data_IF_855052997047
#
_entry.id   IF_855052997047
#
_cell.length_a   1.000
_cell.length_b   1.000
_cell.length_c   1.000
_cell.angle_alpha   90.00
_cell.angle_beta   90.00
_cell.angle_gamma   90.00
#
_symmetry.space_group_name_H-M   'P 1'
#
loop_
_entity.id
_entity.type
_entity.pdbx_description
1 polymer ?
#
# COMPACT_ATOMS: atom_id res chain seq x y z
N UNK A 1 -10.72 4.51 64.89
CA UNK A 1 -10.74 2.82 64.14
C UNK A 1 -10.24 3.70 63.00
N UNK A 2 -8.65 3.90 62.54
CA UNK A 2 -7.76 2.97 61.83
C UNK A 2 -8.43 2.26 60.28
N UNK A 3 -7.91 3.32 59.26
CA UNK A 3 -6.63 2.46 58.54
C UNK A 3 -7.43 1.70 57.31
N UNK A 4 -7.17 1.72 56.11
CA UNK A 4 -5.91 2.11 54.97
C UNK A 4 -6.35 2.82 53.66
N UNK A 5 -5.60 3.30 52.98
CA UNK A 5 -4.34 3.40 52.21
C UNK A 5 -4.60 2.06 51.13
N UNK A 6 -4.21 2.16 49.75
CA UNK A 6 -4.02 3.67 48.61
C UNK A 6 -4.02 2.37 47.49
N UNK A 7 -3.45 2.89 46.48
CA UNK A 7 -3.04 4.06 45.46
C UNK A 7 -3.29 4.44 44.03
N UNK A 8 -3.29 5.61 43.84
CA UNK A 8 -3.11 6.27 42.52
C UNK A 8 -3.50 5.81 41.07
N UNK A 9 -4.17 6.82 39.87
CA UNK A 9 -3.68 7.07 39.04
C UNK A 9 -3.82 8.50 38.60
N UNK A 10 -2.85 9.34 38.32
CA UNK A 10 -2.90 10.34 37.85
C UNK A 10 -3.93 10.35 36.53
N UNK A 11 -4.57 11.57 36.43
CA UNK A 11 -5.05 11.53 35.03
C UNK A 11 -4.82 12.98 34.34
N UNK A 12 -4.29 13.15 33.27
CA UNK A 12 -4.44 14.44 32.41
C UNK A 12 -3.81 14.13 31.65
N UNK A 13 -5.16 14.28 30.89
CA UNK A 13 -4.90 14.54 29.33
C UNK A 13 -6.33 14.50 28.51
N UNK A 14 -6.61 16.07 28.55
CA UNK A 14 -7.69 16.89 27.65
C UNK A 14 -6.56 16.57 26.35
N UNK A 15 -7.30 15.71 25.45
CA UNK A 15 -7.54 15.62 23.95
C UNK A 15 -8.05 15.21 22.94
N UNK A 16 -9.05 16.15 22.50
CA UNK A 16 -9.66 15.41 21.50
C UNK A 16 -9.39 14.54 20.36
N UNK A 17 -9.82 13.45 19.86
CA UNK A 17 -9.94 13.34 18.16
C UNK A 17 -10.64 12.79 18.40
N UNK A 18 -12.16 13.07 17.90
CA UNK A 18 -12.73 12.83 16.63
C UNK A 18 -12.07 12.17 15.68
N UNK A 19 -12.50 10.44 15.43
CA UNK A 19 -11.97 9.93 13.61
C UNK A 19 -13.44 9.00 13.74
N UNK A 20 -14.54 9.51 13.08
CA UNK A 20 -15.29 9.12 11.98
C UNK A 20 -14.30 7.23 11.34
N UNK A 21 -15.17 6.48 11.61
CA UNK A 21 -15.35 5.42 11.21
C UNK A 21 -16.13 5.35 9.39
N UNK A 22 -15.19 6.03 8.91
CA UNK A 22 -16.14 6.10 7.47
C UNK A 22 -15.26 5.69 6.06
N UNK A 23 -15.87 4.16 6.24
CA UNK A 23 -15.32 3.46 4.66
C UNK A 23 -15.40 4.58 3.73
N UNK A 24 -14.34 5.00 3.19
CA UNK A 24 -14.49 5.84 1.74
C UNK A 24 -13.41 5.20 1.06
N UNK A 25 -13.59 4.21 0.32
CA UNK A 25 -13.69 4.01 -1.19
C UNK A 25 -12.03 4.32 -1.66
N UNK A 26 -11.67 3.31 -3.35
CA UNK A 26 -10.46 3.11 -3.71
C UNK A 26 -9.84 4.25 -4.63
N UNK A 27 -10.22 5.69 -3.94
CA UNK A 27 -9.19 6.91 -4.33
C UNK A 27 -7.89 6.92 -4.05
N UNK A 28 -7.16 6.40 -3.14
CA UNK A 28 -5.59 6.65 -2.38
C UNK A 28 -4.67 5.98 -3.46
N UNK A 29 -4.80 4.81 -4.35
CA UNK A 29 -3.80 4.48 -4.78
C UNK A 29 -3.09 5.05 -5.62
N UNK A 30 -3.91 5.53 -6.66
CA UNK A 30 -3.30 6.78 -7.65
C UNK A 30 -2.49 8.18 -7.12
N UNK A 31 -3.28 8.61 -6.03
CA UNK A 31 -1.76 9.95 -5.55
C UNK A 31 -1.01 9.33 -4.69
N UNK A 32 -0.57 8.00 -3.80
CA UNK A 32 0.40 7.68 -3.40
C UNK A 32 1.53 7.01 -4.49
N UNK A 33 0.65 6.24 -5.92
CA UNK A 33 1.59 6.33 -6.89
C UNK A 33 2.67 7.57 -7.38
N UNK A 34 1.81 8.42 -7.67
CA UNK A 34 2.44 10.30 -7.71
C UNK A 34 3.26 10.49 -6.72
N UNK A 35 3.12 10.59 -5.33
CA UNK A 35 4.32 10.55 -4.25
C UNK A 35 5.44 9.95 -4.30
N UNK A 36 5.14 8.58 -4.61
CA UNK A 36 6.74 7.55 -5.17
C UNK A 36 7.27 7.95 -6.08
N UNK A 37 6.24 8.03 -6.99
CA UNK A 37 7.18 8.71 -8.34
C UNK A 37 7.48 9.90 -8.23
N UNK A 38 7.50 10.76 -7.50
CA UNK A 38 7.96 12.26 -7.34
C UNK A 38 9.32 12.19 -6.13
N UNK A 39 9.14 11.50 -5.08
CA UNK A 39 10.51 10.88 -4.10
C UNK A 39 11.39 10.44 -4.82
N UNK A 40 10.86 9.45 -5.94
CA UNK A 40 11.55 8.75 -6.76
C UNK A 40 13.10 9.16 -7.59
N UNK A 41 12.28 10.45 -8.22
CA UNK A 41 12.80 11.47 -9.35
C UNK A 41 13.60 12.30 -8.67
N UNK A 42 13.28 13.15 -7.51
CA UNK A 42 13.95 14.21 -6.68
C UNK A 42 15.18 12.74 -6.00
N UNK A 43 15.11 11.82 -5.48
CA UNK A 43 16.13 11.29 -5.60
C UNK A 43 17.18 10.66 -6.60
N UNK A 44 16.62 10.47 -7.41
CA UNK A 44 17.76 10.35 -8.73
C UNK A 44 18.69 11.56 -9.09
N UNK A 45 17.82 13.01 -9.05
CA UNK A 45 18.62 13.99 -9.33
C UNK A 45 19.72 14.47 -8.04
N UNK A 46 19.06 14.10 -6.87
CA UNK A 46 19.96 14.96 -5.36
C UNK A 46 20.99 13.65 -6.12
N UNK A 47 21.20 12.35 -6.25
CA UNK A 47 22.35 11.52 -6.54
C UNK A 47 23.65 12.02 -7.46
N UNK A 48 22.56 12.77 -8.64
CA UNK A 48 23.28 12.39 -10.04
C UNK A 48 23.82 14.07 -9.50
N UNK A 49 23.81 14.87 -9.17
CA UNK A 49 24.09 16.04 -8.91
C UNK A 49 25.33 15.70 -7.95
N UNK A 50 24.99 15.51 -6.67
CA UNK A 50 26.17 14.48 -5.70
C UNK A 50 27.17 13.99 -6.62
N UNK A 51 26.99 13.13 -7.80
CA UNK A 51 28.16 12.34 -8.23
C UNK A 51 28.52 13.49 -9.06
N UNK A 52 28.23 14.37 -9.43
CA UNK A 52 28.71 15.28 -10.72
C UNK A 52 29.88 16.47 -9.99
N UNK A 53 29.24 16.45 -8.80
CA UNK A 53 30.01 17.42 -7.23
C UNK A 53 31.31 16.50 -6.86
N UNK A 54 31.04 15.27 -6.80
CA UNK A 54 32.70 14.83 -6.64
C UNK A 54 33.66 14.43 -7.66
N UNK A 55 33.16 14.12 -9.29
CA UNK A 55 34.03 14.17 -10.41
C UNK A 55 34.88 15.44 -10.87
N UNK A 56 33.76 16.29 -10.59
CA UNK A 56 34.67 17.96 -10.70
C UNK A 56 35.90 18.21 -9.80
N UNK A 57 35.69 17.27 -8.62
CA UNK A 57 36.93 17.64 -7.17
C UNK A 57 38.21 16.96 -7.71
N UNK A 58 38.04 16.37 -8.85
CA UNK A 58 39.05 14.88 -9.53
C UNK A 58 40.00 15.65 -10.16
N UNK A 59 39.59 16.55 -11.24
CA UNK A 59 40.23 17.73 -12.05
C UNK A 59 41.06 18.92 -11.91
N UNK A 60 41.00 19.12 -10.41
CA UNK A 60 42.17 20.32 -10.38
C UNK A 60 43.97 18.88 -10.94
N UNK A 61 44.68 19.98 -11.94
CA UNK A 61 46.15 19.15 -11.51
C UNK A 61 46.57 20.18 -10.78
N UNK A 62 47.40 19.56 -9.96
CA UNK A 62 48.43 20.21 -8.77
C UNK A 62 49.31 20.47 -10.10
N UNK A 63 49.98 21.76 -10.56
CA UNK A 63 50.49 22.76 -10.40
C UNK A 63 50.94 24.06 -9.51
N UNK A 64 52.23 23.99 -9.32
CA UNK A 64 52.76 24.71 -8.64
C UNK A 64 52.69 24.23 -7.17
N UNK A 65 53.84 23.63 -6.54
CA UNK A 65 54.70 23.66 -5.19
C UNK A 65 55.38 25.31 -5.87
N UNK A 66 55.35 26.19 -4.74
CA UNK A 66 55.55 27.30 -4.37
C UNK A 66 56.09 27.51 -3.35
N UNK A 67 57.15 27.25 -2.63
CA UNK A 67 58.25 27.86 -2.08
C UNK A 67 57.59 28.94 -1.36
N UNK A 68 57.49 29.32 -0.42
CA UNK A 68 57.42 30.13 0.33
C UNK A 68 58.66 30.52 1.33
N UNK A 69 59.56 31.35 1.47
CA UNK A 69 60.54 31.70 1.61
C UNK A 69 60.44 32.45 3.03
N UNK A 70 61.15 31.94 3.60
CA UNK A 70 61.71 32.55 5.65
C UNK A 70 62.16 33.69 5.41
N UNK A 71 61.71 34.63 6.68
CA UNK A 71 62.35 35.44 7.80
C UNK A 71 61.74 35.45 8.87
N UNK A 72 62.91 35.05 9.84
CA UNK A 72 63.73 36.05 10.68
C UNK A 72 64.59 35.77 11.33
N UNK A 73 65.64 36.81 11.89
CA UNK A 73 67.10 36.54 11.63
C UNK A 73 67.80 36.60 12.73
N UNK A 74 69.45 36.55 12.28
CA UNK A 74 70.21 35.95 12.65
C UNK A 74 70.89 36.53 14.36
N UNK A 75 71.65 35.62 14.88
CA UNK A 75 72.99 35.54 15.90
C UNK A 75 74.08 34.66 15.51
N UNK A 76 75.10 35.06 15.10
CA UNK A 76 76.41 35.13 15.15
C UNK A 76 77.81 33.92 15.83
N UNK A 77 78.29 33.36 15.09
CA UNK A 77 79.43 33.15 15.45
C UNK A 77 80.04 32.02 16.11
N UNK A 78 80.93 30.95 15.42
CA UNK A 78 82.03 30.27 15.76
C UNK A 78 82.02 29.61 16.60
N UNK A 79 82.16 27.71 16.32
CA UNK A 79 83.28 27.55 16.47
C UNK A 79 82.80 25.81 15.61
N UNK A 80 83.49 25.39 14.94
CA UNK A 80 84.17 23.65 14.58
C UNK A 80 84.70 22.99 15.89
N UNK A 81 84.12 22.25 16.43
CA UNK A 81 85.41 21.00 16.13
C UNK A 81 84.47 19.82 16.36
N UNK A 82 85.67 18.60 15.55
CA UNK A 82 85.17 17.36 16.00
C UNK A 82 84.41 16.34 15.71
N UNK A 83 84.52 15.55 15.02
CA UNK A 83 84.38 13.97 14.35
C UNK A 83 83.80 13.73 15.61
N UNK A 84 82.20 13.75 15.21
CA UNK A 84 81.32 12.46 15.99
C UNK A 84 80.54 11.51 15.27
N UNK A 85 81.48 10.24 15.05
CA UNK A 85 81.23 9.07 14.32
C UNK A 85 79.97 8.44 14.87
N UNK A 86 79.46 8.64 16.41
CA UNK A 86 78.59 8.35 17.10
C UNK A 86 77.14 8.66 16.45
N UNK A 87 77.30 9.72 15.65
CA UNK A 87 75.40 10.18 15.66
C UNK A 87 74.91 10.08 14.54
N UNK A 88 75.86 10.01 13.72
CA UNK A 88 75.33 9.27 12.21
C UNK A 88 74.80 7.84 11.64
N UNK A 89 75.50 6.65 12.55
CA UNK A 89 74.44 5.54 12.89
C UNK A 89 73.34 5.30 13.53
N UNK A 90 72.75 6.28 14.17
CA UNK A 90 72.12 6.02 15.20
C UNK A 90 70.88 7.34 13.92
N UNK A 91 71.18 7.59 13.78
CA UNK A 91 70.10 8.80 12.25
C UNK A 91 70.22 7.48 11.67
N UNK A 92 71.09 6.44 10.45
CA UNK A 92 70.94 5.36 9.95
C UNK A 92 69.81 4.04 10.36
N UNK A 93 70.26 4.16 11.54
CA UNK A 93 69.31 2.86 12.50
C UNK A 93 67.96 3.63 12.13
N UNK A 94 67.58 4.72 12.63
CA UNK A 94 66.16 5.17 12.43
C UNK A 94 65.61 5.65 11.23
N UNK A 95 66.32 5.56 10.15
CA UNK A 95 66.18 5.61 8.67
C UNK A 95 65.51 4.33 8.33
N UNK A 96 65.85 3.23 9.08
CA UNK A 96 65.84 1.75 8.62
C UNK A 96 64.85 1.33 9.42
N UNK A 97 64.12 1.78 10.63
CA UNK A 97 63.08 1.44 11.44
C UNK A 97 62.01 2.21 10.68
N UNK A 98 62.01 3.43 10.26
CA UNK A 98 61.34 3.88 9.85
C UNK A 98 60.85 3.44 8.25
N UNK A 99 61.60 2.89 7.57
CA UNK A 99 61.51 2.40 6.35
C UNK A 99 60.61 1.13 6.48
N UNK A 100 61.34 0.13 7.25
CA UNK A 100 60.39 -0.86 7.73
C UNK A 100 59.18 -1.02 8.05
N UNK A 101 58.49 0.05 9.27
CA UNK A 101 57.74 0.55 9.61
C UNK A 101 56.54 1.22 8.16
N UNK A 102 57.07 1.77 7.32
CA UNK A 102 56.48 2.15 6.34
C UNK A 102 56.10 1.25 5.44
N UNK A 103 57.15 0.41 5.18
CA UNK A 103 56.84 -1.18 4.06
C UNK A 103 55.64 -1.84 4.70
N UNK A 104 55.74 -2.07 5.83
CA UNK A 104 54.86 -2.86 6.92
C UNK A 104 53.38 -1.44 6.74
N UNK A 105 53.49 -0.80 6.65
CA UNK A 105 51.54 0.30 6.48
C UNK A 105 51.67 -0.08 4.68
N UNK A 106 52.05 0.21 4.19
CA UNK A 106 52.40 -0.18 2.40
C UNK A 106 51.73 -1.63 2.48
N UNK A 107 52.55 -2.84 2.78
CA UNK A 107 51.49 -4.06 2.77
C UNK A 107 50.19 -4.40 3.24
N UNK A 108 50.17 -3.94 4.71
CA UNK A 108 48.76 -3.92 5.30
C UNK A 108 47.88 -3.19 4.91
N UNK A 109 48.02 -1.73 3.87
CA UNK A 109 47.33 -0.80 3.32
C UNK A 109 46.85 -1.96 2.02
N UNK A 110 47.89 -2.47 0.92
CA UNK A 110 47.79 -3.60 0.27
C UNK A 110 46.52 -4.77 -0.01
N UNK A 111 46.93 -5.56 1.83
CA UNK A 111 46.17 -6.52 1.91
C UNK A 111 44.45 -6.22 2.04
N UNK A 112 44.38 -4.75 2.78
CA UNK A 112 43.20 -4.39 3.15
C UNK A 112 42.51 -4.17 2.10
N UNK A 113 43.27 -3.94 0.66
CA UNK A 113 42.72 -2.90 -0.42
C UNK A 113 42.16 -4.53 -1.12
N UNK A 114 43.05 -5.22 -1.26
CA UNK A 114 43.18 -6.63 -2.14
C UNK A 114 41.57 -7.26 -1.31
N UNK A 115 41.05 -7.05 -0.12
CA UNK A 115 40.25 -7.59 1.12
C UNK A 115 38.63 -7.31 0.33
N UNK A 116 38.83 -5.70 0.40
CA UNK A 116 37.73 -4.94 -0.21
C UNK A 116 37.55 -5.07 -1.80
N UNK A 117 38.86 -5.29 -2.31
CA UNK A 117 38.17 -5.67 -3.93
C UNK A 117 37.42 -6.98 -4.26
N UNK A 118 38.07 -7.81 -3.17
CA UNK A 118 37.68 -9.27 -3.20
C UNK A 118 36.02 -8.87 -2.74
N UNK A 119 35.40 -8.70 -1.57
CA UNK A 119 34.15 -8.16 -1.31
C UNK A 119 33.20 -7.63 -2.33
N UNK A 120 33.63 -5.89 -2.63
CA UNK A 120 33.02 -5.51 -3.78
C UNK A 120 32.34 -6.25 -5.03
N UNK A 121 33.57 -7.31 -5.36
CA UNK A 121 33.38 -8.50 -6.32
C UNK A 121 32.46 -9.50 -6.33
N UNK A 122 32.42 -9.52 -4.74
CA UNK A 122 31.44 -10.34 -4.81
C UNK A 122 30.15 -10.12 -4.30
N UNK A 123 29.91 -9.20 -4.38
CA UNK A 123 28.39 -8.07 -3.65
C UNK A 123 28.09 -7.56 -5.22
N UNK A 124 28.86 -7.29 -6.19
CA UNK A 124 28.42 -7.07 -7.64
C UNK A 124 28.68 -8.19 -8.12
N UNK A 125 28.78 -9.51 -8.23
CA UNK A 125 28.41 -11.03 -8.70
C UNK A 125 26.85 -10.97 -7.96
N UNK A 126 26.38 -10.95 -6.64
CA UNK A 126 25.66 -10.86 -6.06
C UNK A 126 24.36 -10.26 -6.50
N UNK A 127 24.61 -8.60 -7.09
CA UNK A 127 23.83 -7.43 -7.59
C UNK A 127 23.76 -8.30 -8.72
N UNK A 128 24.79 -8.17 -9.73
CA UNK A 128 24.33 -9.14 -10.95
C UNK A 128 23.43 -10.62 -10.70
N UNK A 129 23.08 -11.48 -9.85
CA UNK A 129 22.30 -12.46 -9.75
C UNK A 129 20.77 -11.75 -9.25
N UNK A 130 20.87 -11.36 -8.59
CA UNK A 130 19.84 -10.57 -8.59
C UNK A 130 19.09 -10.18 -9.73
N UNK A 131 19.76 -8.83 -10.07
CA UNK A 131 19.38 -8.23 -11.72
C UNK A 131 18.60 -9.26 -12.55
N UNK A 132 19.53 -10.51 -12.72
CA UNK A 132 19.01 -11.93 -14.03
C UNK A 132 17.90 -12.34 -13.34
N UNK A 133 17.75 -12.68 -11.94
CA UNK A 133 16.71 -13.13 -11.35
C UNK A 133 15.11 -11.86 -11.56
N UNK A 134 15.38 -10.64 -11.13
CA UNK A 134 14.37 -9.53 -11.60
C UNK A 134 13.83 -9.80 -13.37
N UNK A 135 14.84 -9.32 -13.98
CA UNK A 135 14.34 -9.81 -15.25
C UNK A 135 13.46 -11.25 -15.67
N UNK A 136 14.20 -12.45 -15.29
CA UNK A 136 13.30 -13.55 -15.42
C UNK A 136 11.77 -12.92 -14.57
N UNK A 137 12.08 -12.82 -13.36
CA UNK A 137 10.26 -12.44 -13.37
C UNK A 137 9.44 -11.65 -13.75
N UNK A 138 10.09 -10.50 -14.01
CA UNK A 138 9.57 -9.57 -15.33
C UNK A 138 8.88 -10.11 -16.31
N UNK A 139 9.70 -11.10 -16.89
CA UNK A 139 9.02 -11.78 -18.10
C UNK A 139 7.93 -12.63 -17.97
N UNK A 140 7.99 -13.49 -16.66
CA UNK A 140 7.16 -14.38 -16.33
C UNK A 140 5.86 -13.05 -15.99
N UNK A 141 6.21 -12.23 -15.31
CA UNK A 141 4.84 -11.24 -14.85
C UNK A 141 4.03 -10.87 -16.47
N UNK A 142 4.68 -10.43 -17.27
CA UNK A 142 4.21 -10.15 -18.42
C UNK A 142 3.63 -11.16 -19.22
N UNK A 143 4.11 -12.05 -19.11
CA UNK A 143 3.46 -13.10 -19.42
C UNK A 143 1.81 -13.50 -18.84
N UNK A 144 2.47 -13.82 -17.58
CA UNK A 144 0.67 -13.89 -16.25
C UNK A 144 -0.48 -12.62 -17.20
N UNK A 145 0.36 -11.41 -17.12
CA UNK A 145 -0.60 -9.96 -17.46
C UNK A 145 -1.29 -10.76 -18.92
N UNK A 146 -0.56 -11.19 -19.88
CA UNK A 146 -1.27 -11.02 -21.20
C UNK A 146 -2.34 -12.42 -20.87
N UNK A 147 -1.60 -13.75 -20.15
CA UNK A 147 -2.95 -14.58 -20.40
C UNK A 147 -4.29 -13.52 -19.22
N UNK A 148 -3.59 -13.08 -18.61
CA UNK A 148 -5.23 -12.48 -17.63
C UNK A 148 -5.66 -11.60 -18.46
N UNK A 149 -5.17 -11.02 -19.77
CA UNK A 149 -5.67 -10.08 -20.62
C UNK A 149 -6.75 -10.60 -21.37
N UNK A 150 -6.16 -12.02 -22.11
CA UNK A 150 -6.79 -12.71 -23.01
C UNK A 150 -8.16 -13.70 -22.23
N UNK A 151 -8.09 -13.73 -20.83
CA UNK A 151 -9.14 -14.17 -19.63
C UNK A 151 -10.55 -13.33 -19.67
N UNK A 152 -9.99 -11.96 -20.29
CA UNK A 152 -11.13 -10.81 -19.71
C UNK A 152 -11.54 -10.48 -20.72
N UNK A 153 -10.64 -10.77 -22.12
CA UNK A 153 -11.52 -10.47 -23.49
C UNK A 153 -12.28 -11.16 -23.60
N UNK A 154 -11.96 -12.11 -23.34
CA UNK A 154 -12.89 -13.77 -23.57
C UNK A 154 -14.25 -13.82 -22.61
N UNK A 155 -13.85 -13.37 -21.88
CA UNK A 155 -15.35 -12.97 -20.57
C UNK A 155 -16.11 -11.72 -20.91
N UNK A 156 -15.53 -10.86 -21.41
CA UNK A 156 -16.34 -9.74 -22.11
C UNK A 156 -17.17 -10.59 -23.54
N UNK A 157 -16.41 -11.44 -24.35
CA UNK A 157 -16.95 -11.30 -25.34
C UNK A 157 -18.27 -12.46 -24.90
N UNK A 158 -17.77 -13.37 -23.68
CA UNK A 158 -19.35 -14.25 -23.17
C UNK A 158 -20.27 -13.14 -22.40
N UNK A 159 -19.99 -12.30 -22.03
CA UNK A 159 -20.83 -11.54 -21.55
C UNK A 159 -21.87 -10.86 -22.80
N UNK A 160 -21.12 -10.62 -23.81
CA UNK A 160 -21.85 -9.88 -24.95
C UNK A 160 -22.37 -11.10 -26.27
N UNK A 161 -21.75 -12.33 -25.56
CA UNK A 161 -23.12 -13.66 -26.00
C UNK A 161 -24.67 -13.32 -25.23
N UNK A 162 -24.29 -13.79 -24.13
CA UNK A 162 -25.60 -13.57 -23.21
C UNK A 162 -26.51 -12.08 -23.19
N UNK A 163 -25.95 -11.05 -23.46
CA UNK A 163 -26.44 -9.98 -23.49
C UNK A 163 -27.10 -10.02 -24.91
N UNK A 164 -26.84 -10.75 -25.89
CA UNK A 164 -27.41 -10.47 -27.53
C UNK A 164 -28.37 -11.55 -27.13
N UNK A 165 -28.34 -12.48 -26.47
CA UNK A 165 -29.39 -14.06 -26.59
C UNK A 165 -30.36 -13.46 -25.53
N UNK A 166 -30.10 -12.79 -24.59
CA UNK A 166 -31.30 -12.14 -23.59
C UNK A 166 -32.16 -11.25 -24.76
N UNK A 167 -31.14 -10.49 -24.91
CA UNK A 167 -31.95 -9.27 -26.09
C UNK A 167 -32.99 -10.27 -27.10
N UNK A 168 -32.66 -10.98 -28.13
CA UNK A 168 -33.52 -11.93 -28.99
C UNK A 168 -34.25 -13.16 -27.89
N UNK A 169 -34.13 -13.33 -26.99
CA UNK A 169 -35.16 -13.86 -26.23
C UNK A 169 -36.07 -12.68 -25.89
N UNK A 170 -36.01 -11.88 -25.39
CA UNK A 170 -36.80 -10.90 -25.17
C UNK A 170 -37.69 -10.30 -26.61
N UNK A 171 -36.76 -10.23 -27.60
CA UNK A 171 -37.48 -9.53 -29.12
C UNK A 171 -38.88 -10.85 -29.58
N UNK A 172 -37.83 -12.04 -29.00
CA UNK A 172 -38.81 -13.42 -29.57
C UNK A 172 -40.34 -13.61 -28.90
N UNK A 173 -40.01 -12.88 -27.08
CA UNK A 173 -41.40 -13.18 -25.86
C UNK A 173 -41.99 -11.77 -26.24
N UNK A 174 -41.85 -10.78 -27.29
CA UNK A 174 -43.23 -9.48 -27.36
C UNK A 174 -43.84 -9.81 -28.29
N UNK A 175 -44.04 -11.06 -29.26
CA UNK A 175 -45.21 -11.24 -29.79
C UNK A 175 -46.16 -11.78 -28.64
N UNK A 176 -47.38 -10.90 -28.65
CA UNK A 176 -48.30 -10.85 -27.60
C UNK A 176 -49.03 -12.34 -28.20
N UNK A 177 -49.31 -13.20 -28.04
CA UNK A 177 -50.43 -13.68 -28.20
C UNK A 177 -51.61 -13.39 -27.26
N UNK A 178 -52.65 -12.96 -27.44
CA UNK A 178 -53.70 -11.92 -26.48
C UNK A 178 -53.37 -12.36 -25.23
N UNK A 179 -53.49 -11.58 -24.30
CA UNK A 179 -53.49 -11.87 -22.65
C UNK A 179 -54.41 -11.56 -22.58
N UNK A 180 -55.43 -12.72 -21.60
CA UNK A 180 -56.36 -12.91 -21.22
C UNK A 180 -56.35 -11.47 -20.14
N UNK A 181 -57.43 -10.86 -20.25
CA UNK A 181 -57.78 -9.52 -19.22
C UNK A 181 -57.28 -10.07 -17.78
N UNK A 182 -56.51 -8.85 -16.73
CA UNK A 182 -56.36 -9.44 -15.25
C UNK A 182 -57.63 -9.69 -15.46
N UNK A 183 -57.84 -11.08 -14.30
CA UNK A 183 -58.95 -11.16 -13.73
C UNK A 183 -59.16 -10.20 -11.93
N UNK A 184 -60.20 -9.23 -11.52
CA UNK A 184 -59.52 -8.35 -11.09
C UNK A 184 -59.07 -8.86 -9.55
N UNK A 185 -58.23 -7.79 -9.33
CA UNK A 185 -57.01 -7.91 -8.52
C UNK A 185 -57.83 -8.33 -7.35
N UNK A 186 -58.06 -9.61 -6.56
CA UNK A 186 -58.15 -10.08 -5.21
C UNK A 186 -57.43 -9.32 -4.57
N UNK A 187 -57.90 -8.65 -3.51
CA UNK A 187 -57.60 -7.91 -2.20
C UNK A 187 -56.85 -8.94 -1.24
N UNK A 188 -56.09 -9.06 -0.44
CA UNK A 188 -55.57 -9.68 0.66
C UNK A 188 -56.92 -9.93 1.90
N UNK A 189 -57.42 -10.89 1.99
CA UNK A 189 -58.13 -10.98 3.11
C UNK A 189 -57.70 -10.80 4.59
N UNK A 190 -56.69 -9.77 4.62
CA UNK A 190 -56.12 -9.43 5.96
C UNK A 190 -55.74 -8.18 5.96
N UNK A 191 -55.65 -7.53 6.74
CA UNK A 191 -55.29 -5.99 6.96
C UNK A 191 -53.85 -6.06 8.38
N UNK A 192 -52.66 -5.17 7.36
CA UNK A 192 -51.61 -4.89 7.69
C UNK A 192 -51.59 -4.07 9.28
N UNK A 193 -51.20 -4.18 9.95
CA UNK A 193 -51.29 -3.65 11.15
C UNK A 193 -50.16 -2.76 11.61
N UNK A 194 -48.59 -3.17 11.53
CA UNK A 194 -47.60 -2.46 12.06
C UNK A 194 -46.39 -3.50 11.05
N UNK A 195 -45.52 -2.88 10.75
CA UNK A 195 -44.12 -3.54 10.71
C UNK A 195 -43.24 -3.10 11.79
N UNK A 196 -42.53 -4.18 12.52
CA UNK A 196 -41.56 -4.42 13.64
C UNK A 196 -40.52 -4.99 13.22
N UNK A 197 -39.38 -5.10 13.97
CA UNK A 197 -38.06 -5.61 14.06
C UNK A 197 -37.88 -6.41 15.13
N UNK A 198 -37.99 -7.34 15.36
CA UNK A 198 -37.67 -8.40 16.55
C UNK A 198 -36.51 -9.55 16.27
N UNK A 199 -35.58 -10.10 17.07
CA UNK A 199 -34.61 -10.93 16.39
C UNK A 199 -33.72 -10.51 15.32
N UNK A 200 -33.61 -9.02 15.17
CA UNK A 200 -32.80 -8.59 14.06
C UNK A 200 -33.64 -8.80 12.32
N UNK A 201 -34.59 -9.36 12.61
CA UNK A 201 -35.62 -10.10 11.61
C UNK A 201 -37.12 -8.65 11.33
N UNK A 202 -37.49 -7.92 10.20
CA UNK A 202 -38.31 -7.27 9.89
C UNK A 202 -39.44 -8.57 9.93
N UNK A 203 -40.58 -8.31 10.66
CA UNK A 203 -41.99 -8.62 10.76
C UNK A 203 -42.89 -7.55 10.52
N UNK A 204 -43.97 -7.69 9.44
CA UNK A 204 -44.88 -7.76 9.05
C UNK A 204 -46.13 -8.32 9.99
N UNK A 205 -46.79 -7.25 10.63
CA UNK A 205 -48.25 -7.98 12.12
C UNK A 205 -49.25 -7.63 10.66
N UNK A 206 -50.26 -8.63 10.71
CA UNK A 206 -50.85 -8.78 9.80
C UNK A 206 -52.27 -9.14 10.77
N UNK A 207 -53.98 -8.61 10.91
CA UNK A 207 -54.84 -9.14 11.14
C UNK A 207 -55.93 -9.83 10.32
N UNK A 208 -56.31 -11.11 10.74
CA UNK A 208 -57.32 -11.62 9.77
C UNK A 208 -58.44 -12.09 10.77
N UNK A 209 -59.89 -11.79 10.55
CA UNK A 209 -60.43 -12.47 11.67
C UNK A 209 -60.40 -12.03 12.95
N UNK A 210 -59.36 -11.44 13.66
CA UNK A 210 -59.21 -10.75 14.75
C UNK A 210 -58.21 -11.93 15.71
N UNK A 211 -57.48 -12.41 14.67
CA UNK A 211 -55.89 -12.92 14.76
C UNK A 211 -54.90 -12.18 14.62
N UNK A 212 -53.88 -11.81 15.08
CA UNK A 212 -52.82 -11.48 14.40
C UNK A 212 -51.61 -12.41 14.22
N UNK A 213 -50.80 -12.16 12.94
CA UNK A 213 -49.96 -13.20 12.53
C UNK A 213 -48.84 -12.12 12.45
N UNK A 214 -47.27 -13.03 12.67
CA UNK A 214 -46.52 -11.89 12.40
C UNK A 214 -45.55 -12.95 11.27
N UNK A 215 -45.55 -12.37 10.13
CA UNK A 215 -44.68 -12.75 8.49
C UNK A 215 -43.61 -11.75 8.76
N UNK A 216 -42.28 -12.94 7.93
CA UNK A 216 -41.32 -12.28 7.64
C UNK A 216 -41.07 -12.31 6.06
N UNK A 217 -40.24 -12.07 5.56
CA UNK A 217 -40.02 -12.01 3.93
C UNK A 217 -40.39 -13.76 3.26
N UNK A 218 -40.80 -13.98 2.69
CA UNK A 218 -41.22 -14.84 1.86
C UNK A 218 -41.93 -16.20 2.65
N UNK A 219 -42.38 -15.25 3.56
CA UNK A 219 -43.78 -15.92 3.91
C UNK A 219 -44.72 -16.12 3.87
N UNK A 220 -46.05 -16.77 4.16
CA UNK A 220 -47.32 -16.98 3.23
C UNK A 220 -48.57 -17.28 4.64
N UNK A 221 -49.89 -16.18 3.53
CA UNK A 221 -50.84 -16.36 4.99
C UNK A 221 -51.51 -15.99 4.00
N UNK A 222 -52.90 -16.99 3.85
CA UNK A 222 -54.25 -16.84 2.98
C UNK A 222 -53.51 -16.90 1.48
N UNK A 223 -53.08 -17.88 0.99
CA UNK A 223 -52.10 -17.78 0.15
C UNK A 223 -51.43 -16.47 -0.54
N UNK A 224 -51.17 -15.37 0.18
CA UNK A 224 -50.59 -14.52 -0.10
C UNK A 224 -48.78 -14.65 0.07
N UNK A 225 -47.66 -14.11 -0.51
CA UNK A 225 -46.39 -14.41 0.30
C UNK A 225 -45.46 -12.74 0.74
N UNK A 226 -44.94 -12.78 1.13
CA UNK A 226 -44.78 -11.24 1.69
C UNK A 226 -43.37 -11.48 0.77
N UNK A 227 -43.42 -10.32 -0.25
CA UNK A 227 -42.75 -10.58 -1.29
C UNK A 227 -41.23 -9.08 -1.00
N UNK A 228 -41.60 -8.40 -0.24
CA UNK A 228 -41.01 -7.75 0.27
C UNK A 228 -41.36 -6.55 1.27
N UNK A 229 -40.42 -6.05 2.78
CA UNK A 229 -40.79 -5.37 3.75
C UNK A 229 -39.79 -4.18 3.62
N UNK A 230 -40.68 -3.12 3.27
CA UNK A 230 -39.74 -1.92 3.51
C UNK A 230 -39.73 -0.95 4.63
N UNK A 231 -39.15 -1.11 5.81
CA UNK A 231 -39.77 -0.41 6.68
C UNK A 231 -39.20 0.84 6.94
N UNK A 232 -38.57 1.73 6.14
CA UNK A 232 -38.37 2.76 6.17
C UNK A 232 -39.90 3.74 5.24
N UNK A 233 -40.17 2.98 4.39
CA UNK A 233 -41.15 3.47 3.52
C UNK A 233 -42.50 2.77 4.00
N UNK A 234 -42.70 2.51 5.50
CA UNK A 234 -43.33 1.90 5.64
C UNK A 234 -44.92 0.80 4.72
N UNK A 235 -43.82 0.13 3.83
CA UNK A 235 -44.27 -0.29 2.89
C UNK A 235 -44.21 -1.75 2.69
N UNK A 236 -45.63 -2.67 2.80
CA UNK A 236 -45.52 -4.06 2.25
C UNK A 236 -45.95 -4.49 1.24
N UNK A 237 -44.68 -5.42 0.60
CA UNK A 237 -45.22 -6.04 -0.64
C UNK A 237 -45.31 -7.83 -0.52
N UNK A 238 -46.69 -7.80 -1.09
CA UNK A 238 -47.47 -8.90 -0.93
C UNK A 238 -47.71 -9.77 -2.75
N UNK A 239 -47.50 -10.77 -2.99
CA UNK A 239 -47.17 -12.01 -3.58
C UNK A 239 -48.96 -12.58 -3.91
N UNK A 240 -50.01 -12.74 -4.33
CA UNK A 240 -50.91 -13.30 -4.71
C UNK A 240 -51.13 -14.92 -5.21
N UNK A 241 -51.76 -15.84 -4.61
CA UNK A 241 -51.73 -17.37 -4.90
C UNK A 241 -52.24 -17.26 -6.59
N UNK A 242 -52.64 -16.24 -7.75
CA UNK A 242 -52.02 -16.16 -9.43
C UNK A 242 -51.09 -15.27 -9.40
N UNK A 243 -50.42 -14.75 -8.74
CA UNK A 243 -48.99 -14.19 -9.34
C UNK A 243 -49.21 -12.60 -9.28
N UNK A 244 -50.65 -12.73 -9.02
CA UNK A 244 -50.59 -10.44 -8.41
C UNK A 244 -50.13 -10.50 -7.52
N UNK A 245 -48.97 -8.93 -7.63
CA UNK A 245 -48.47 -8.48 -6.43
C UNK A 245 -49.66 -6.93 -5.96
N UNK A 246 -49.43 -7.14 -5.05
CA UNK A 246 -50.37 -5.94 -3.93
C UNK A 246 -49.60 -5.10 -3.16
N UNK A 247 -49.65 -4.34 -2.99
CA UNK A 247 -48.28 -2.89 -2.01
C UNK A 247 -49.87 -1.89 -1.05
N UNK A 248 -49.03 -2.24 0.17
CA UNK A 248 -49.80 -1.87 0.93
C UNK A 248 -48.80 -1.14 1.75
N UNK A 249 -49.53 0.09 2.08
CA UNK A 249 -48.84 1.24 2.61
C UNK A 249 -49.81 1.94 4.03
N UNK A 250 -48.56 1.65 4.92
CA UNK A 250 -48.94 1.55 6.27
C UNK A 250 -49.08 3.29 6.64
N UNK A 251 -50.22 4.11 7.28
CA UNK A 251 -49.25 5.30 7.80
C UNK A 251 -49.76 5.56 8.81
N UNK A 252 -48.00 5.95 8.78
CA UNK A 252 -47.58 6.66 10.61
C UNK A 252 -48.31 7.59 10.72
#
# INVERSE_FOLDING_TARGET
MTTEQQPEQINPSEKESKQDKAERQPRSRRLAYKSVLTAVVVGIVVISALSLSKIQRQERPLDELQVQDSNTPAREVIKTPELEVGADEDKVEQIDQRLTSLSGRIDRGFEAQVTLSADVKKSLASVAEGVRAIKVAVADLAESNHALRQRIDDSIARLNTLIKETQKRKVAQQKPAARPKPAPAKTPPFHVDAIDVWDDMTYVAISQGGRIAFLKSGEQQSGWTVAGIDRLKGRVEFKGPHGQNHSISLQR
#
